data_IF_207846056745
#
_entry.id   IF_207846056745
#
_cell.length_a   1.000
_cell.length_b   1.000
_cell.length_c   1.000
_cell.angle_alpha   90.00
_cell.angle_beta   90.00
_cell.angle_gamma   90.00
#
_symmetry.space_group_name_H-M   'P 1'
#
loop_
_entity.id
_entity.type
_entity.pdbx_description
1 polymer ?
#
# COMPACT_ATOMS: atom_id res chain seq x y z
N UNK A 1 4.32 -28.03 0.46
CA UNK A 1 4.12 -27.43 -0.75
C UNK A 1 3.02 -26.66 -1.24
N UNK A 2 2.40 -25.35 -1.15
CA UNK A 2 1.92 -24.63 -1.27
C UNK A 2 0.90 -24.82 -2.39
N UNK A 3 -0.06 -25.12 -2.76
CA UNK A 3 -1.00 -25.36 -4.32
C UNK A 3 -0.66 -24.45 -5.07
N UNK A 4 -0.41 -24.38 -5.57
CA UNK A 4 -0.96 -23.17 -6.62
C UNK A 4 -2.35 -23.40 -7.33
N UNK A 5 -2.91 -22.29 -6.69
CA UNK A 5 -4.27 -21.90 -7.61
C UNK A 5 -4.40 -21.42 -8.80
N UNK A 6 -4.42 -21.92 -9.90
CA UNK A 6 -4.67 -21.10 -10.82
C UNK A 6 -5.63 -20.32 -11.55
N UNK A 7 -6.12 -18.96 -11.78
CA UNK A 7 -6.88 -17.86 -11.79
C UNK A 7 -6.79 -17.42 -13.26
N UNK A 8 -7.75 -16.83 -14.02
CA UNK A 8 -7.59 -16.32 -15.20
C UNK A 8 -7.89 -15.05 -14.83
N UNK A 9 -7.83 -13.86 -16.00
CA UNK A 9 -8.08 -12.42 -16.34
C UNK A 9 -8.78 -12.56 -17.68
N UNK A 10 -10.09 -12.67 -18.07
CA UNK A 10 -10.52 -12.13 -18.98
C UNK A 10 -10.70 -10.79 -19.21
N UNK A 11 -10.31 -10.64 -20.38
CA UNK A 11 -10.03 -9.28 -21.15
C UNK A 11 -10.47 -8.83 -22.59
N UNK A 12 -11.60 -8.45 -22.97
CA UNK A 12 -11.32 -7.98 -24.45
C UNK A 12 -10.79 -6.52 -24.73
N UNK A 13 -10.00 -6.57 -25.95
CA UNK A 13 -9.46 -5.41 -26.14
C UNK A 13 -9.65 -5.43 -28.06
N UNK A 14 -9.52 -4.15 -28.38
CA UNK A 14 -9.44 -3.98 -29.93
C UNK A 14 -8.16 -4.14 -30.23
N UNK A 15 -8.50 -4.64 -32.04
CA UNK A 15 -7.06 -4.92 -32.45
C UNK A 15 -6.27 -3.75 -32.54
N UNK A 16 -6.46 -2.35 -32.61
CA UNK A 16 -5.22 -1.29 -32.53
C UNK A 16 -4.54 -1.55 -31.21
N UNK A 17 -5.44 -1.65 -30.06
CA UNK A 17 -4.66 -2.14 -28.54
C UNK A 17 -3.65 -3.14 -29.12
N UNK A 18 -4.60 -4.31 -29.09
CA UNK A 18 -3.93 -5.84 -29.21
C UNK A 18 -2.01 -5.81 -30.35
N UNK A 19 -2.15 -4.62 -31.28
CA UNK A 19 -1.05 -4.84 -32.29
C UNK A 19 -0.29 -3.82 -31.27
N UNK A 20 -0.41 -2.46 -30.80
CA UNK A 20 -0.03 -1.63 -29.91
C UNK A 20 0.99 -2.30 -28.41
N UNK A 21 0.30 -3.32 -27.93
CA UNK A 21 0.51 -3.97 -26.69
C UNK A 21 1.86 -4.72 -27.35
N UNK A 22 1.80 -5.61 -28.33
CA UNK A 22 2.47 -6.69 -28.87
C UNK A 22 3.68 -5.61 -29.32
N UNK A 23 3.47 -4.77 -30.35
CA UNK A 23 4.64 -3.55 -30.83
C UNK A 23 5.72 -3.33 -29.61
N UNK A 24 5.08 -2.91 -28.73
CA UNK A 24 5.49 -2.75 -27.44
C UNK A 24 6.43 -4.05 -26.75
N UNK A 25 5.64 -4.97 -26.21
CA UNK A 25 6.27 -6.32 -25.89
C UNK A 25 7.42 -6.89 -26.53
N UNK A 26 8.13 -6.70 -27.95
CA UNK A 26 9.04 -6.50 -28.92
C UNK A 26 10.31 -5.90 -28.55
N UNK A 27 9.73 -4.24 -28.52
CA UNK A 27 10.62 -3.62 -28.15
C UNK A 27 11.20 -3.72 -26.85
N UNK A 28 10.38 -4.43 -25.71
CA UNK A 28 10.90 -4.56 -24.22
C UNK A 28 11.39 -5.75 -24.16
N UNK A 29 11.64 -7.04 -25.19
CA UNK A 29 12.27 -8.00 -25.46
C UNK A 29 11.63 -8.75 -24.95
N UNK A 30 10.13 -9.08 -25.22
CA UNK A 30 9.28 -9.94 -24.18
C UNK A 30 8.96 -11.65 -25.33
N UNK A 31 9.20 -12.62 -25.01
CA UNK A 31 9.37 -13.57 -25.88
C UNK A 31 7.58 -13.85 -26.37
N UNK A 32 6.52 -13.17 -25.09
CA UNK A 32 5.38 -14.09 -25.71
C UNK A 32 4.45 -12.63 -24.73
N UNK A 33 3.38 -12.23 -25.56
CA UNK A 33 2.38 -11.34 -25.54
C UNK A 33 1.85 -11.40 -23.75
N UNK A 34 1.52 -12.81 -23.38
CA UNK A 34 1.21 -12.82 -21.98
C UNK A 34 1.88 -12.73 -20.88
N UNK A 35 2.90 -12.74 -21.01
CA UNK A 35 4.26 -12.46 -20.00
C UNK A 35 4.77 -11.00 -19.97
N UNK A 36 4.38 -10.32 -21.08
CA UNK A 36 4.18 -8.90 -21.35
C UNK A 36 3.37 -8.40 -20.42
N UNK A 37 2.10 -8.61 -20.42
CA UNK A 37 1.09 -8.30 -19.90
C UNK A 37 1.03 -8.30 -18.34
N UNK A 38 0.78 -9.51 -18.11
CA UNK A 38 1.20 -10.32 -16.51
C UNK A 38 2.55 -9.23 -15.66
N UNK A 39 3.09 -8.84 -16.90
CA UNK A 39 4.58 -8.08 -15.92
C UNK A 39 4.35 -6.37 -15.87
N UNK A 40 3.25 -5.95 -16.81
CA UNK A 40 3.05 -4.77 -16.99
C UNK A 40 1.91 -4.71 -15.75
N UNK A 41 1.02 -5.38 -15.65
CA UNK A 41 -0.14 -5.23 -14.92
C UNK A 41 0.51 -5.48 -13.21
N UNK A 42 1.14 -6.62 -12.94
CA UNK A 42 2.14 -6.54 -11.70
C UNK A 42 2.70 -5.52 -11.44
N UNK A 43 3.75 -4.97 -12.27
CA UNK A 43 4.69 -3.78 -12.06
C UNK A 43 3.67 -2.65 -11.82
N UNK A 44 2.91 -2.20 -12.41
CA UNK A 44 1.72 -1.29 -11.72
C UNK A 44 0.97 -1.22 -10.79
N UNK A 45 0.29 -2.78 -10.73
CA UNK A 45 -0.38 -3.07 -8.99
C UNK A 45 0.81 -2.71 -8.13
N UNK A 46 1.94 -3.84 -8.07
CA UNK A 46 3.00 -3.11 -6.94
C UNK A 46 3.43 -1.67 -6.82
N UNK A 47 3.59 -0.71 -7.68
CA UNK A 47 4.03 0.50 -8.02
C UNK A 47 2.65 1.26 -6.83
N UNK A 48 1.55 0.84 -7.80
CA UNK A 48 -0.32 1.61 -6.91
C UNK A 48 0.26 0.83 -5.16
N UNK A 49 0.12 -0.16 -5.01
CA UNK A 49 0.30 -0.63 -3.79
C UNK A 49 1.08 0.00 -2.86
N UNK A 50 2.51 0.49 -3.36
CA UNK A 50 3.76 0.34 -2.45
C UNK A 50 3.50 2.32 -2.08
N UNK A 51 2.92 2.71 -3.11
CA UNK A 51 2.82 4.51 -3.34
C UNK A 51 1.36 4.50 -2.44
N UNK A 52 0.45 3.44 -2.23
CA UNK A 52 -0.55 3.97 -1.49
C UNK A 52 0.10 3.50 0.47
N UNK A 53 0.54 2.45 0.30
CA UNK A 53 0.71 1.77 1.96
C UNK A 53 2.26 2.75 2.27
N UNK A 54 2.40 3.23 1.90
CA UNK A 54 3.94 4.40 2.20
C UNK A 54 3.48 5.27 3.36
N UNK A 55 3.50 5.42 3.72
CA UNK A 55 3.11 6.73 5.04
C UNK A 55 4.24 7.51 4.77
N UNK A 56 5.54 7.49 4.90
CA UNK A 56 6.25 8.38 4.98
C UNK A 56 7.25 8.50 3.81
N UNK A 57 6.39 9.74 2.66
CA UNK A 57 6.39 9.48 1.19
C UNK A 57 8.04 10.54 1.32
N UNK A 58 7.79 11.75 1.92
CA UNK A 58 8.55 12.87 1.13
C UNK A 58 9.66 12.68 2.41
N UNK A 59 10.58 13.33 1.86
CA UNK A 59 12.28 13.83 3.31
C UNK A 59 11.02 14.35 4.50
N UNK A 60 10.64 15.06 4.06
CA UNK A 60 10.24 16.54 5.05
C UNK A 60 9.33 14.76 6.44
N UNK A 61 8.41 14.56 5.74
CA UNK A 61 7.69 13.25 6.60
C UNK A 61 8.88 12.70 6.96
N UNK A 62 9.61 12.37 6.77
CA UNK A 62 11.05 11.02 7.32
C UNK A 62 11.34 11.58 8.45
N UNK A 63 11.77 13.19 7.81
CA UNK A 63 12.26 14.29 9.14
C UNK A 63 11.70 14.61 10.30
N UNK A 64 10.37 14.50 10.27
CA UNK A 64 9.57 15.04 11.39
C UNK A 64 9.18 13.65 11.94
N UNK A 65 9.18 12.25 11.17
CA UNK A 65 9.18 11.22 11.89
C UNK A 65 10.17 11.11 12.92
N UNK A 66 11.40 11.04 12.31
CA UNK A 66 12.56 10.48 13.02
C UNK A 66 13.23 11.87 14.79
N UNK A 67 12.64 13.09 13.55
CA UNK A 67 12.45 13.65 15.18
C UNK A 67 11.80 13.33 15.98
N UNK A 68 10.33 12.77 15.82
CA UNK A 68 9.75 12.52 16.66
C UNK A 68 10.02 11.34 17.75
N UNK A 69 11.10 10.50 16.95
CA UNK A 69 11.56 9.86 18.01
C UNK A 69 12.57 9.89 18.74
N UNK A 70 13.79 10.49 18.11
CA UNK A 70 14.44 10.90 18.66
C UNK A 70 14.70 11.71 20.05
N UNK A 71 13.40 13.06 19.26
CA UNK A 71 13.26 14.14 20.72
C UNK A 71 11.70 13.99 20.69
N UNK A 72 11.02 12.88 21.62
CA UNK A 72 9.69 13.11 21.57
C UNK A 72 9.38 14.28 22.60
N UNK A 73 8.13 14.88 22.17
CA UNK A 73 7.67 15.86 22.38
C UNK A 73 6.60 15.89 23.49
N UNK A 74 6.74 16.93 24.92
CA UNK A 74 5.59 16.61 25.60
C UNK A 74 4.46 16.63 25.00
N UNK A 75 3.53 15.03 25.58
CA UNK A 75 2.12 15.46 25.89
C UNK A 75 1.34 16.87 26.01
N UNK A 76 0.02 17.12 25.01
CA UNK A 76 -0.19 18.22 25.02
C UNK A 76 -1.74 18.57 25.96
N UNK A 77 -2.04 19.29 26.24
CA UNK A 77 -3.28 19.15 27.49
C UNK A 77 -4.28 18.41 26.76
N UNK A 78 -4.81 18.18 25.36
CA UNK A 78 -5.94 17.52 24.86
C UNK A 78 -5.56 15.91 25.15
N UNK A 79 -4.51 15.61 24.52
CA UNK A 79 -3.91 14.13 25.11
C UNK A 79 -3.83 13.82 26.46
N UNK A 80 -3.93 14.70 27.42
CA UNK A 80 -3.47 14.35 28.51
C UNK A 80 -4.83 14.36 29.08
N UNK A 81 -5.86 15.04 28.69
CA UNK A 81 -7.17 14.46 28.71
C UNK A 81 -7.81 13.82 28.16
N UNK A 82 -7.56 13.14 26.86
CA UNK A 82 -7.85 11.84 26.16
C UNK A 82 -7.43 10.99 27.58
N UNK A 83 -6.43 10.61 27.89
CA UNK A 83 -5.78 9.68 28.48
C UNK A 83 -6.65 9.53 29.74
N UNK A 84 -7.03 10.71 30.60
CA UNK A 84 -7.51 10.70 31.69
C UNK A 84 -9.37 10.49 31.78
N UNK A 85 -9.66 10.77 30.84
CA UNK A 85 -11.11 10.23 30.20
C UNK A 85 -11.12 8.86 29.52
N UNK A 86 -10.26 8.56 29.32
CA UNK A 86 -10.01 6.46 28.98
C UNK A 86 -9.67 6.09 29.95
N UNK A 87 -8.74 6.25 30.86
CA UNK A 87 -8.49 5.39 32.29
C UNK A 87 -9.76 5.63 33.78
N UNK A 88 -10.71 7.19 33.09
CA UNK A 88 -12.02 6.85 33.91
C UNK A 88 -13.61 6.23 33.42
N UNK A 89 -13.38 5.33 31.71
CA UNK A 89 -14.24 4.77 31.37
C UNK A 89 -13.38 3.20 31.52
N UNK A 90 -12.10 3.04 31.31
CA UNK A 90 -12.08 1.60 31.91
C UNK A 90 -12.25 1.20 33.68
N UNK A 91 -11.67 2.22 34.26
CA UNK A 91 -12.20 2.07 35.88
C UNK A 91 -13.69 1.93 35.90
N UNK A 92 -14.93 2.59 35.52
CA UNK A 92 -16.22 2.11 35.47
C UNK A 92 -16.56 1.36 34.59
N UNK A 93 -16.00 0.49 33.58
CA UNK A 93 -16.48 -0.52 33.20
C UNK A 93 -15.86 -1.97 33.90
N UNK A 94 -15.08 -1.81 34.90
CA UNK A 94 -14.41 -2.91 35.21
C UNK A 94 -15.20 -3.72 36.70
N UNK A 95 -16.03 -2.75 37.11
CA UNK A 95 -17.17 -2.59 38.26
C UNK A 95 -18.39 -3.16 38.06
N UNK A 96 -18.56 -3.41 37.09
CA UNK A 96 -19.66 -4.16 36.42
C UNK A 96 -19.63 -5.99 35.84
N UNK A 97 -19.25 -6.61 36.54
CA UNK A 97 -19.34 -8.18 36.86
C UNK A 97 -19.46 -8.77 38.55
#
# INVERSE_FOLDING_TARGET
>A
MSVTINDRIDVRISKEHKELIKHASVLRGFKNLSEFVIYCVNTEANKIIKDNETVLKTIEDKKIFIDAIINPPKANDKLKRAQANHTKFISNNEFKD
#
